data_IF_398150958676
#
_entry.id   IF_398150958676
#
_cell.length_a   1.000
_cell.length_b   1.000
_cell.length_c   1.000
_cell.angle_alpha   90.00
_cell.angle_beta   90.00
_cell.angle_gamma   90.00
#
_symmetry.space_group_name_H-M   'P 1'
#
loop_
_entity.id
_entity.type
_entity.pdbx_description
1 polymer ?
#
# COMPACT_ATOMS: atom_id res chain seq x y z
N UNK A 1 -8.36 -4.45 11.10
CA UNK A 1 -7.68 -5.70 10.51
C UNK A 1 -6.38 -5.12 10.88
N UNK A 2 -5.26 -5.72 11.15
CA UNK A 2 -3.96 -5.47 11.84
C UNK A 2 -3.03 -5.38 10.35
N UNK A 3 -2.68 -4.18 10.13
CA UNK A 3 -1.72 -3.87 8.86
C UNK A 3 -0.73 -5.36 9.12
N UNK A 4 -0.40 -5.83 7.87
CA UNK A 4 0.68 -6.97 7.66
C UNK A 4 1.95 -6.64 7.56
N UNK A 5 2.62 -5.78 8.52
CA UNK A 5 4.02 -5.49 7.86
C UNK A 5 5.05 -6.60 7.68
N UNK A 6 5.36 -6.57 6.42
CA UNK A 6 6.68 -7.63 6.45
C UNK A 6 8.19 -6.95 7.05
N UNK A 7 8.56 -7.64 8.31
CA UNK A 7 9.93 -7.84 8.60
C UNK A 7 9.74 -7.47 10.44
N UNK A 8 8.24 -7.93 11.01
CA UNK A 8 8.14 -7.59 12.44
C UNK A 8 8.81 -9.68 13.05
N UNK A 9 9.14 -10.15 12.33
CA UNK A 9 9.86 -11.31 12.60
C UNK A 9 8.52 -12.55 13.12
N UNK A 10 6.93 -12.06 13.52
CA UNK A 10 6.30 -12.82 13.86
C UNK A 10 6.00 -14.17 13.11
N UNK A 11 5.94 -14.10 12.07
CA UNK A 11 5.14 -15.13 10.85
C UNK A 11 6.15 -15.42 9.82
N UNK A 12 7.13 -14.96 9.78
CA UNK A 12 8.28 -15.63 9.01
C UNK A 12 8.74 -17.23 9.27
N UNK A 13 8.65 -17.54 10.16
CA UNK A 13 8.72 -19.09 10.05
C UNK A 13 7.69 -20.01 9.66
N UNK A 14 6.42 -19.21 9.25
CA UNK A 14 5.00 -20.28 8.49
C UNK A 14 5.53 -20.34 7.59
N UNK A 15 5.15 -21.97 7.42
CA UNK A 15 5.02 -22.05 5.40
C UNK A 15 4.37 -21.75 4.56
N UNK A 16 3.24 -21.12 5.03
CA UNK A 16 1.92 -20.54 4.51
C UNK A 16 2.03 -19.19 3.95
N UNK A 17 3.31 -18.36 5.17
CA UNK A 17 3.53 -17.29 4.38
C UNK A 17 4.82 -16.53 4.14
N UNK A 18 3.97 -15.67 2.82
CA UNK A 18 5.54 -15.36 2.10
C UNK A 18 5.16 -13.49 1.91
N UNK A 19 6.68 -12.37 2.38
CA UNK A 19 6.61 -10.86 2.23
C UNK A 19 7.07 -10.82 0.52
N UNK A 20 6.31 -10.42 -0.34
CA UNK A 20 6.71 -9.29 -1.24
C UNK A 20 7.04 -7.68 -0.95
N UNK A 21 7.87 -6.85 -0.88
CA UNK A 21 7.94 -5.80 -1.12
C UNK A 21 7.94 -5.16 -2.49
N UNK A 22 6.25 -4.49 -2.53
CA UNK A 22 5.87 -3.96 -3.76
C UNK A 22 5.28 -2.88 -3.71
N UNK A 23 5.99 -1.27 -4.40
CA UNK A 23 4.88 -0.32 -4.44
C UNK A 23 3.84 -0.61 -5.53
N UNK A 24 2.84 -0.68 -4.50
CA UNK A 24 1.34 -0.71 -5.30
C UNK A 24 0.88 0.77 -6.20
N UNK A 25 1.57 1.69 -6.54
CA UNK A 25 1.54 2.50 -7.34
C UNK A 25 2.51 2.37 -8.85
N UNK A 26 3.41 1.64 -8.39
CA UNK A 26 4.22 0.99 -9.59
C UNK A 26 3.41 0.22 -10.64
N UNK A 27 3.20 0.33 -11.64
CA UNK A 27 2.83 -0.78 -12.30
C UNK A 27 3.72 -1.92 -12.95
N UNK A 28 5.03 -1.55 -12.86
CA UNK A 28 6.12 -2.42 -13.53
C UNK A 28 6.13 -3.15 -12.14
N UNK A 29 6.66 -3.13 -11.08
CA UNK A 29 6.72 -3.46 -9.73
C UNK A 29 5.69 -4.50 -9.28
N UNK A 30 4.29 -4.24 -9.54
CA UNK A 30 3.26 -5.09 -9.39
C UNK A 30 3.50 -6.29 -10.38
N UNK A 31 3.69 -6.05 -11.58
CA UNK A 31 3.38 -6.82 -12.37
C UNK A 31 4.93 -7.89 -12.62
N UNK A 32 5.66 -7.88 -12.05
CA UNK A 32 7.17 -8.14 -11.33
C UNK A 32 7.12 -9.05 -10.34
N UNK A 33 6.03 -8.64 -9.10
CA UNK A 33 5.70 -9.22 -8.00
C UNK A 33 4.49 -10.35 -8.27
N UNK A 34 3.39 -9.91 -9.28
CA UNK A 34 2.62 -11.34 -9.75
C UNK A 34 2.62 -12.17 -10.39
N UNK A 35 3.84 -11.89 -11.23
CA UNK A 35 4.61 -12.64 -11.96
C UNK A 35 5.47 -13.83 -11.24
N UNK A 36 6.04 -13.46 -9.91
CA UNK A 36 7.20 -14.57 -9.15
C UNK A 36 5.80 -15.09 -8.22
N UNK A 37 5.14 -14.45 -7.83
CA UNK A 37 3.51 -15.33 -7.45
C UNK A 37 3.23 -16.43 -8.04
N UNK A 38 2.71 -16.05 -9.20
CA UNK A 38 2.12 -16.77 -10.30
C UNK A 38 3.12 -17.83 -10.84
N UNK A 39 4.36 -18.01 -11.17
CA UNK A 39 5.48 -18.70 -11.26
C UNK A 39 6.11 -19.83 -9.91
N UNK A 40 5.72 -19.34 -8.88
CA UNK A 40 5.42 -20.34 -7.63
C UNK A 40 4.31 -21.21 -7.32
N UNK A 41 3.37 -20.67 -7.72
CA UNK A 41 2.09 -21.41 -7.09
C UNK A 41 0.97 -21.50 -8.46
N UNK A 42 1.35 -21.54 -9.48
CA UNK A 42 0.78 -21.38 -10.10
C UNK A 42 -0.85 -20.21 -10.85
N UNK A 43 -1.21 -20.30 -9.47
CA UNK A 43 -2.63 -19.20 -9.91
C UNK A 43 -2.48 -18.21 -8.90
N UNK A 44 -3.32 -16.95 -8.58
CA UNK A 44 -4.05 -16.17 -7.50
C UNK A 44 -5.31 -16.58 -7.31
N UNK A 45 -6.00 -17.27 -6.28
CA UNK A 45 -7.00 -17.76 -5.60
C UNK A 45 -8.39 -16.36 -5.13
N UNK A 46 -7.46 -15.52 -4.75
CA UNK A 46 -7.87 -14.35 -4.35
C UNK A 46 -6.69 -13.45 -3.71
N UNK A 47 -7.47 -11.75 -3.63
CA UNK A 47 -7.03 -11.11 -3.63
C UNK A 47 -7.42 -10.00 -2.64
N UNK A 48 -6.48 -9.60 -1.73
CA UNK A 48 -7.49 -8.13 -0.72
C UNK A 48 -6.24 -7.10 -1.07
N UNK A 49 -7.22 -5.90 -1.34
CA UNK A 49 -6.50 -4.95 -1.64
C UNK A 49 -7.00 -4.03 -0.76
N UNK A 50 -5.94 -3.93 0.47
CA UNK A 50 -5.93 -3.45 2.00
C UNK A 50 -4.90 -2.08 1.80
N UNK A 51 -4.16 -2.12 0.60
CA UNK A 51 -2.87 -0.72 0.75
C UNK A 51 -3.39 0.26 0.71
N UNK A 52 -3.04 1.33 1.45
CA UNK A 52 -3.67 2.58 1.61
C UNK A 52 -3.43 3.42 2.60
N UNK A 53 -2.93 4.90 2.05
CA UNK A 53 -2.67 6.17 3.70
C UNK A 53 -4.02 6.61 3.61
N UNK A 54 -4.60 7.20 4.42
CA UNK A 54 -5.25 8.47 4.78
C UNK A 54 -4.41 9.35 4.89
N UNK A 55 -4.29 10.62 4.40
CA UNK A 55 -3.89 12.06 4.02
C UNK A 55 -4.84 12.80 4.90
N UNK A 56 -4.95 12.98 6.03
CA UNK A 56 -5.92 13.92 6.55
C UNK A 56 -5.25 15.37 6.20
N UNK A 57 -6.38 16.37 5.43
CA UNK A 57 -6.27 17.61 5.34
C UNK A 57 -7.33 18.25 5.35
N UNK A 58 -7.88 19.11 5.74
CA UNK A 58 -8.80 20.41 6.27
C UNK A 58 -9.27 20.90 4.51
N UNK A 59 -10.79 20.87 4.35
CA UNK A 59 -11.01 21.30 3.22
C UNK A 59 -11.12 22.91 2.94
N UNK A 60 -11.15 23.42 4.50
CA UNK A 60 -10.63 25.07 4.48
C UNK A 60 -9.93 24.80 5.62
N UNK A 61 -8.80 25.71 5.88
CA UNK A 61 -8.49 26.07 7.30
C UNK A 61 -8.85 27.93 7.32
N UNK A 62 -9.83 28.18 8.10
CA UNK A 62 -9.59 29.61 8.54
C UNK A 62 -9.18 30.43 9.36
N UNK A 63 -8.44 29.62 9.97
CA UNK A 63 -6.93 29.89 10.90
C UNK A 63 -5.64 30.62 10.15
N UNK A 64 -5.93 29.83 9.40
CA UNK A 64 -4.93 29.82 8.44
C UNK A 64 -4.82 29.18 7.16
N UNK A 65 -5.03 30.38 6.05
CA UNK A 65 -5.94 29.90 4.70
C UNK A 65 -5.00 29.44 4.02
N UNK A 66 -4.82 28.56 2.80
CA UNK A 66 -3.70 27.92 2.38
C UNK A 66 -3.00 27.06 2.60
N UNK A 67 -2.53 27.33 4.43
CA UNK A 67 -1.94 26.14 5.44
C UNK A 67 -1.65 24.72 4.94
N UNK A 68 -0.86 24.58 5.37
CA UNK A 68 0.68 23.08 4.95
C UNK A 68 -0.95 21.91 5.06
N UNK A 69 -1.85 21.93 5.99
CA UNK A 69 -2.65 21.32 6.27
C UNK A 69 -4.85 21.51 5.23
N UNK A 70 -4.33 22.69 4.56
CA UNK A 70 -5.82 22.58 3.69
C UNK A 70 -5.51 21.85 2.08
N UNK A 71 -6.57 20.79 1.98
CA UNK A 71 -6.39 20.42 0.74
C UNK A 71 -5.79 21.44 -0.48
N UNK A 72 -5.15 21.31 -1.33
CA UNK A 72 -4.64 21.37 -2.84
C UNK A 72 -4.24 20.68 -3.68
N UNK A 73 -4.31 21.10 -4.94
CA UNK A 73 -4.39 19.82 -5.89
C UNK A 73 -3.00 18.94 -6.01
N UNK A 74 -1.80 19.73 -5.29
CA UNK A 74 -0.76 18.52 -5.03
C UNK A 74 -0.84 17.98 -4.46
N UNK A 75 -1.54 17.61 -3.63
CA UNK A 75 -2.80 16.45 -2.50
C UNK A 75 -3.33 15.44 -3.67
N UNK A 76 -3.67 15.99 -4.60
CA UNK A 76 -4.40 14.59 -5.42
C UNK A 76 -3.68 13.92 -6.32
N UNK A 77 -2.30 14.63 -6.78
CA UNK A 77 -1.10 14.06 -7.98
C UNK A 77 -0.42 13.02 -7.00
N UNK A 78 -0.59 12.08 -6.22
CA UNK A 78 0.01 11.42 -5.37
C UNK A 78 0.23 10.17 -6.30
#
# INVERSE_FOLDING_TARGET
MVDIHGGDGQYESHKGYQFWPTDISSAKEVNHTVAEIIQRFGRIDGLVNNAGVNFPRLLVDEKAPAGQYELNEAAFEK
#
